data_IF_889206403074
#
_entry.id   IF_889206403074
#
_cell.length_a   1.000
_cell.length_b   1.000
_cell.length_c   1.000
_cell.angle_alpha   90.00
_cell.angle_beta   90.00
_cell.angle_gamma   90.00
#
_symmetry.space_group_name_H-M   'P 1'
#
loop_
_entity.id
_entity.type
_entity.pdbx_description
1 polymer ?
#
# COMPACT_ATOMS: atom_id res chain seq x y z
N UNK A 1 -0.28 23.06 3.88
CA UNK A 1 -1.70 22.34 3.82
C UNK A 1 -1.55 21.09 4.94
N UNK A 2 -2.24 20.03 5.36
CA UNK A 2 -2.08 19.35 6.39
C UNK A 2 -1.44 17.88 5.47
N UNK A 3 -1.66 17.65 4.44
CA UNK A 3 -0.99 16.25 3.43
C UNK A 3 0.30 17.10 3.40
N UNK A 4 0.89 18.06 3.16
CA UNK A 4 2.69 18.47 3.28
C UNK A 4 2.72 17.79 4.52
N UNK A 5 2.52 18.41 5.60
CA UNK A 5 2.35 18.06 7.10
C UNK A 5 3.30 16.57 7.40
N UNK A 6 1.87 15.56 6.89
CA UNK A 6 1.69 14.43 7.08
C UNK A 6 2.39 13.45 6.08
N UNK A 7 3.24 14.00 5.25
CA UNK A 7 4.85 13.60 4.34
C UNK A 7 6.06 14.02 4.91
N UNK A 8 5.68 15.03 5.30
CA UNK A 8 7.55 15.26 6.10
C UNK A 8 7.13 14.58 7.63
N UNK A 9 6.36 14.18 8.06
CA UNK A 9 6.05 13.54 9.42
C UNK A 9 6.09 12.16 9.10
N UNK A 10 5.69 11.42 8.03
CA UNK A 10 6.35 9.74 7.70
C UNK A 10 8.21 10.35 7.07
N UNK A 11 8.59 10.75 6.54
CA UNK A 11 9.90 11.16 6.17
C UNK A 11 11.00 11.51 7.32
N UNK A 12 10.59 12.15 8.34
CA UNK A 12 11.11 12.55 9.58
C UNK A 12 10.82 11.12 10.59
N UNK A 13 9.77 10.87 10.83
CA UNK A 13 9.60 9.04 11.73
C UNK A 13 10.63 8.13 11.18
N UNK A 14 10.78 8.26 9.66
CA UNK A 14 11.22 7.15 9.23
C UNK A 14 12.96 6.84 9.83
N UNK A 15 13.34 8.40 9.95
CA UNK A 15 14.49 8.46 10.79
C UNK A 15 14.66 9.02 12.20
N UNK A 16 13.02 8.59 13.01
CA UNK A 16 13.37 8.76 14.27
C UNK A 16 13.14 9.82 15.14
N UNK A 17 12.71 10.86 13.93
CA UNK A 17 13.25 12.19 14.68
C UNK A 17 10.94 12.65 14.80
N UNK A 18 10.06 11.74 15.04
CA UNK A 18 9.13 12.39 15.33
C UNK A 18 8.85 11.43 16.70
N UNK A 19 8.04 12.39 17.19
CA UNK A 19 7.67 11.86 18.69
C UNK A 19 5.95 11.46 19.00
N UNK A 20 5.25 10.74 19.64
CA UNK A 20 4.23 10.29 19.53
C UNK A 20 3.04 11.68 19.83
N UNK A 21 3.64 12.92 20.33
CA UNK A 21 3.17 14.10 20.78
C UNK A 21 2.69 14.81 19.18
N UNK A 22 3.88 14.30 18.62
CA UNK A 22 3.74 15.41 17.08
C UNK A 22 2.43 14.75 16.29
N UNK A 23 2.64 13.12 16.94
CA UNK A 23 1.61 12.79 15.66
C UNK A 23 0.19 12.92 16.39
N UNK A 24 -0.21 13.30 17.52
CA UNK A 24 -1.36 12.82 18.15
C UNK A 24 -1.67 14.92 17.80
N UNK A 25 -1.08 15.86 17.75
CA UNK A 25 -0.98 17.09 17.11
C UNK A 25 -1.80 16.67 16.06
N UNK A 26 -1.31 16.62 15.00
CA UNK A 26 -1.75 16.46 13.34
C UNK A 26 -3.28 15.02 13.34
N UNK A 27 -3.04 14.30 14.31
CA UNK A 27 -4.28 13.87 14.32
C UNK A 27 -5.37 13.84 13.60
N UNK A 28 -6.23 15.06 14.56
CA UNK A 28 -7.63 15.36 14.39
C UNK A 28 -7.74 16.22 13.25
N UNK A 29 -6.66 16.47 12.28
CA UNK A 29 -6.43 17.13 10.88
C UNK A 29 -6.26 15.74 9.96
N UNK A 30 -6.31 14.66 10.12
CA UNK A 30 -6.07 12.95 9.06
C UNK A 30 -7.46 13.30 8.27
N UNK A 31 -8.66 13.64 8.49
CA UNK A 31 -9.75 13.63 8.04
C UNK A 31 -9.86 14.23 7.00
N UNK A 32 -9.13 15.87 7.06
CA UNK A 32 -8.61 17.39 6.32
C UNK A 32 -7.43 17.12 4.90
N UNK A 33 -6.82 15.64 5.22
CA UNK A 33 -5.67 15.55 4.45
C UNK A 33 -6.54 14.61 3.38
N UNK A 34 -5.49 14.78 2.21
CA UNK A 34 -5.45 14.28 0.86
C UNK A 34 -5.54 12.24 1.00
N UNK A 35 -5.44 11.72 -0.07
CA UNK A 35 -5.46 10.23 0.02
C UNK A 35 -4.13 10.01 0.58
N UNK A 36 -3.34 10.40 -0.36
CA UNK A 36 -1.87 10.34 -0.24
C UNK A 36 -1.27 11.09 0.82
N UNK A 37 -2.10 11.84 1.74
CA UNK A 37 -1.71 12.52 3.16
C UNK A 37 -1.85 11.79 4.33
N UNK A 38 -3.20 10.87 4.37
CA UNK A 38 -3.42 10.00 5.24
C UNK A 38 -3.06 8.61 4.87
N UNK A 39 -2.54 8.80 3.65
CA UNK A 39 -1.12 7.17 3.63
C UNK A 39 -0.05 7.41 4.58
N UNK A 40 0.55 8.53 3.80
CA UNK A 40 1.88 9.09 4.42
C UNK A 40 1.49 9.15 6.01
N UNK A 41 0.43 9.62 6.78
CA UNK A 41 0.24 9.74 7.84
C UNK A 41 -0.07 8.50 8.90
N UNK A 42 -0.59 7.19 8.03
CA UNK A 42 -1.10 6.36 8.75
C UNK A 42 0.88 5.41 8.71
N UNK A 43 1.49 5.90 7.54
CA UNK A 43 2.74 5.11 7.44
C UNK A 43 3.60 5.44 8.82
N UNK A 44 3.37 6.93 9.52
CA UNK A 44 4.17 7.70 10.09
C UNK A 44 3.88 7.05 11.66
N UNK A 45 2.56 7.01 11.92
CA UNK A 45 2.13 5.88 12.89
C UNK A 45 2.90 4.27 12.92
N UNK A 46 2.56 3.86 12.59
CA UNK A 46 3.49 2.82 12.26
C UNK A 46 5.31 2.67 12.70
N UNK A 47 5.48 3.74 12.72
CA UNK A 47 7.42 4.38 12.84
C UNK A 47 7.36 4.47 14.32
N UNK A 48 6.48 5.30 15.04
CA UNK A 48 6.31 6.16 16.12
C UNK A 48 6.12 4.85 17.38
N UNK A 49 6.78 4.80 18.23
CA UNK A 49 6.32 3.90 19.39
C UNK A 49 4.62 4.70 19.93
N UNK A 50 3.94 3.89 20.55
CA UNK A 50 2.87 4.56 21.33
C UNK A 50 1.76 4.87 20.02
N UNK A 51 2.20 4.96 19.03
CA UNK A 51 1.10 5.64 17.95
C UNK A 51 0.04 4.73 17.34
N UNK A 52 0.14 3.44 17.94
CA UNK A 52 -0.68 2.57 16.81
C UNK A 52 -2.54 2.63 17.51
N UNK A 53 -2.59 3.18 18.30
CA UNK A 53 -3.75 3.72 18.49
C UNK A 53 -4.26 4.73 17.33
N UNK A 54 -3.67 5.61 16.63
CA UNK A 54 -4.23 6.30 15.94
C UNK A 54 -4.22 5.78 14.20
N UNK A 55 -3.60 4.54 14.07
CA UNK A 55 -3.56 3.95 13.30
C UNK A 55 -4.71 3.55 12.59
N UNK A 56 -6.00 2.95 13.26
CA UNK A 56 -6.98 1.86 12.92
C UNK A 56 -7.81 3.33 12.41
N UNK A 57 -8.01 4.32 12.56
CA UNK A 57 -9.14 5.70 12.66
C UNK A 57 -8.89 6.07 11.29
N UNK A 58 -7.24 5.95 11.42
CA UNK A 58 -6.59 6.63 9.71
C UNK A 58 -6.70 5.59 8.43
N UNK A 59 -6.62 4.16 8.87
CA UNK A 59 -6.74 3.26 7.62
C UNK A 59 -8.34 3.08 7.54
N UNK A 60 -9.18 3.35 8.27
CA UNK A 60 -10.87 3.43 8.18
C UNK A 60 -11.26 4.44 6.97
N UNK A 61 -10.48 5.70 7.28
CA UNK A 61 -10.88 6.45 6.44
C UNK A 61 -10.13 6.41 5.25
N UNK A 62 -9.04 5.80 5.20
CA UNK A 62 -8.65 5.18 4.31
C UNK A 62 -9.46 4.51 3.19
N UNK A 63 -9.75 3.47 4.00
CA UNK A 63 -11.18 2.05 3.47
C UNK A 63 -12.35 2.43 2.62
N UNK A 64 -12.51 3.38 3.67
CA UNK A 64 -13.67 4.08 3.27
C UNK A 64 -14.12 5.50 1.48
N UNK A 65 -12.94 5.11 0.96
CA UNK A 65 -12.35 5.69 -0.41
C UNK A 65 -12.31 4.74 -1.55
N UNK A 66 -12.51 3.26 -0.99
CA UNK A 66 -12.01 2.49 -1.90
C UNK A 66 -13.78 2.03 -2.57
N UNK A 67 -12.89 1.60 -4.02
CA UNK A 67 -14.06 0.93 -5.00
C UNK A 67 -13.62 -0.27 -5.96
N UNK A 68 -14.53 -1.08 -5.84
CA UNK A 68 -14.00 -2.39 -6.68
C UNK A 68 -15.28 -2.34 -8.01
N UNK A 69 -14.49 -1.88 -8.97
CA UNK A 69 -14.72 -1.74 -10.26
C UNK A 69 -14.27 -2.77 -11.49
N UNK A 70 -15.27 -3.80 -12.23
CA UNK A 70 -14.60 -4.48 -13.64
C UNK A 70 -13.37 -5.30 -13.19
N UNK A 71 -13.31 -5.61 -11.88
CA UNK A 71 -12.38 -6.40 -11.27
C UNK A 71 -10.81 -5.98 -10.60
N UNK A 72 -11.18 -4.60 -10.37
CA UNK A 72 -9.61 -3.71 -10.35
C UNK A 72 -10.32 -3.46 -8.91
N UNK A 73 -9.39 -2.94 -8.14
CA UNK A 73 -9.49 -2.23 -6.79
C UNK A 73 -8.86 -1.13 -6.52
N UNK A 74 -9.48 0.03 -6.22
CA UNK A 74 -8.76 1.26 -6.04
C UNK A 74 -8.86 1.95 -4.94
N UNK A 75 -8.48 3.08 -5.01
CA UNK A 75 -8.79 4.39 -3.81
C UNK A 75 -9.02 5.84 -4.66
N UNK A 76 -10.18 6.03 -4.28
CA UNK A 76 -10.79 7.10 -4.80
C UNK A 76 -10.49 8.74 -4.10
N UNK A 77 -9.80 9.54 -4.67
CA UNK A 77 -10.36 10.49 -3.94
C UNK A 77 -10.97 11.89 -5.48
N UNK A 78 -11.90 12.71 -4.71
CA UNK A 78 -12.62 13.20 -5.57
C UNK A 78 -11.43 14.56 -5.33
N UNK A 79 -11.19 14.83 -6.39
CA UNK A 79 -10.09 16.42 -6.49
C UNK A 79 -10.69 17.81 -6.51
N UNK A 80 -10.16 18.70 -6.24
CA UNK A 80 -10.46 20.32 -6.49
C UNK A 80 -8.96 20.34 -7.72
N UNK A 81 -9.41 21.36 -8.27
CA UNK A 81 -8.62 22.09 -9.24
C UNK A 81 -7.31 22.74 -8.69
N UNK A 82 -7.24 22.58 -7.41
CA UNK A 82 -5.85 23.18 -6.88
C UNK A 82 -4.69 23.63 -7.44
N UNK A 83 -3.85 24.38 -7.33
CA UNK A 83 -2.89 24.31 -7.90
C UNK A 83 -1.81 23.37 -7.14
N UNK A 84 -2.24 23.10 -6.31
CA UNK A 84 -1.37 22.45 -5.14
C UNK A 84 -0.80 20.42 -5.68
N UNK A 85 -1.40 20.39 -6.93
CA UNK A 85 -1.64 18.84 -7.08
C UNK A 85 -0.83 18.75 -8.47
N UNK A 86 0.02 19.29 -8.91
CA UNK A 86 0.64 18.95 -10.12
C UNK A 86 1.08 18.06 -10.66
N UNK A 87 2.01 17.12 -9.45
CA UNK A 87 2.02 15.90 -10.02
C UNK A 87 1.27 14.90 -9.08
N UNK A 88 0.08 15.19 -8.59
CA UNK A 88 -0.88 14.00 -7.74
C UNK A 88 -1.27 13.10 -9.71
N UNK A 89 -1.50 12.21 -8.88
CA UNK A 89 -2.40 10.70 -10.17
C UNK A 89 -2.77 9.68 -9.19
N UNK A 90 -4.02 9.48 -9.21
CA UNK A 90 -4.72 8.57 -9.10
C UNK A 90 -4.21 7.31 -8.41
N UNK A 91 -3.09 7.00 -9.33
CA UNK A 91 -2.57 5.74 -9.41
C UNK A 91 -0.83 5.64 -8.34
N UNK A 92 -0.18 7.30 -8.46
CA UNK A 92 0.70 7.51 -7.21
C UNK A 92 0.01 7.86 -5.71
N UNK A 93 -1.43 8.02 -5.73
CA UNK A 93 -2.09 8.03 -4.33
C UNK A 93 -2.62 6.51 -4.27
N UNK A 94 -2.85 5.40 -4.72
CA UNK A 94 -3.33 4.23 -4.70
C UNK A 94 -1.82 3.45 -4.59
N UNK A 95 -0.48 4.00 -5.07
CA UNK A 95 0.76 3.08 -4.61
C UNK A 95 0.83 3.80 -3.15
N UNK A 96 1.04 4.89 -2.99
CA UNK A 96 1.40 5.61 -1.80
C UNK A 96 0.07 4.50 -0.50
N UNK A 97 -0.67 4.31 -0.59
CA UNK A 97 -2.36 3.57 0.14
C UNK A 97 -1.24 1.77 0.24
N UNK A 98 -0.75 1.42 -0.76
CA UNK A 98 -0.39 0.20 -0.81
C UNK A 98 0.98 0.11 0.11
N UNK A 99 1.52 1.31 -0.11
CA UNK A 99 2.87 1.17 1.05
C UNK A 99 2.53 1.41 2.42
N UNK A 100 1.79 2.17 2.67
CA UNK A 100 1.30 2.20 4.03
C UNK A 100 0.19 1.18 4.43
N UNK A 101 -0.39 0.39 3.72
CA UNK A 101 -1.54 -0.65 3.64
C UNK A 101 0.06 -2.10 4.27
N UNK A 102 0.94 -2.41 4.00
CA UNK A 102 2.06 -3.29 3.66
C UNK A 102 2.59 -3.01 5.15
N UNK A 103 3.03 -1.90 5.19
CA UNK A 103 3.78 -1.82 6.80
C UNK A 103 2.87 -1.75 7.86
N UNK A 104 1.23 -0.67 7.70
CA UNK A 104 0.45 -1.53 8.91
C UNK A 104 -0.18 -2.39 8.86
N UNK A 105 -0.09 -3.23 8.29
CA UNK A 105 -0.61 -4.96 8.32
C UNK A 105 -0.08 -5.73 8.49
N UNK A 106 1.23 -5.34 9.32
CA UNK A 106 2.18 -6.21 9.89
C UNK A 106 1.94 -6.09 11.52
N UNK A 107 0.84 -5.09 11.75
CA UNK A 107 0.80 -5.22 13.19
C UNK A 107 -0.75 -5.86 13.43
N UNK A 108 -0.89 -6.26 14.79
CA UNK A 108 -1.95 -7.02 15.17
C UNK A 108 -3.16 -6.33 14.95
N UNK A 109 -3.44 -5.06 14.70
CA UNK A 109 -4.52 -4.28 14.54
C UNK A 109 -5.10 -4.02 13.33
N UNK A 110 -3.79 -3.90 12.34
CA UNK A 110 -3.64 -3.62 11.22
C UNK A 110 -4.30 -4.74 10.02
N UNK A 111 -3.82 -5.89 10.55
CA UNK A 111 -3.77 -7.26 10.03
C UNK A 111 -5.69 -7.44 9.47
N UNK A 112 -6.24 -7.75 10.62
CA UNK A 112 -7.10 -8.09 10.09
C UNK A 112 -8.31 -6.77 9.55
N UNK A 113 -7.69 -5.83 9.18
CA UNK A 113 -8.47 -4.16 8.97
C UNK A 113 -7.90 -4.49 7.68
N UNK A 114 -7.15 -4.41 7.15
CA UNK A 114 -6.53 -4.31 5.96
C UNK A 114 -6.57 -5.38 4.80
N UNK A 115 -6.53 -6.71 5.55
CA UNK A 115 -6.56 -8.05 5.34
C UNK A 115 -6.56 -8.29 3.65
N UNK A 116 -6.94 -8.72 2.72
CA UNK A 116 -6.87 -8.91 1.48
C UNK A 116 -6.09 -7.92 0.29
N UNK A 117 -6.19 -6.22 1.03
CA UNK A 117 -6.41 -5.20 0.15
C UNK A 117 -5.04 -5.13 -0.68
N UNK A 118 -3.75 -4.97 0.41
CA UNK A 118 -2.22 -5.11 -0.42
C UNK A 118 -2.71 -5.85 -1.85
N UNK A 119 -2.93 -7.33 -1.66
CA UNK A 119 -2.85 -7.73 -2.61
C UNK A 119 -3.90 -7.47 -3.91
N UNK A 120 -4.92 -7.12 -3.57
CA UNK A 120 -5.91 -6.59 -4.54
C UNK A 120 -5.26 -5.12 -5.45
N UNK A 121 -4.12 -4.25 -4.48
CA UNK A 121 -3.77 -3.50 -5.27
C UNK A 121 -3.02 -3.38 -5.75
N UNK A 122 -1.72 -4.49 -5.20
CA UNK A 122 -0.89 -4.65 -6.50
C UNK A 122 -1.30 -5.39 -7.66
N UNK A 123 -2.22 -6.04 -7.80
CA UNK A 123 -2.86 -6.42 -9.58
C UNK A 123 -3.05 -5.20 -9.79
N UNK A 124 -4.33 -4.56 -9.39
CA UNK A 124 -4.51 -3.07 -10.05
C UNK A 124 -3.30 -2.07 -10.66
N UNK A 125 -2.20 -2.13 -9.97
CA UNK A 125 -0.88 -1.61 -10.02
C UNK A 125 0.12 -2.14 -10.96
N UNK A 126 -0.02 -3.33 -11.08
CA UNK A 126 0.74 -3.88 -12.10
C UNK A 126 0.44 -3.83 -13.38
N UNK A 127 -1.08 -4.50 -13.52
CA UNK A 127 -2.09 -3.99 -14.46
C UNK A 127 -1.94 -2.86 -15.29
N UNK A 128 -2.00 -1.87 -14.35
CA UNK A 128 -1.93 -0.35 -14.73
C UNK A 128 -0.91 0.38 -15.97
N UNK A 129 0.13 -0.10 -15.95
CA UNK A 129 1.02 -0.72 -16.70
C UNK A 129 1.08 -0.99 -18.52
N UNK A 130 -0.51 -1.53 -18.58
CA UNK A 130 -0.66 -1.68 -19.84
C UNK A 130 0.76 -2.42 -20.84
N UNK A 131 1.16 -3.13 -20.56
CA UNK A 131 2.24 -3.62 -21.60
C UNK A 131 3.92 -2.57 -21.58
N UNK A 132 3.90 -1.59 -21.07
CA UNK A 132 5.05 -0.82 -20.78
C UNK A 132 5.75 -1.69 -19.65
N UNK A 133 7.24 -1.37 -19.77
CA UNK A 133 7.89 -1.51 -18.31
C UNK A 133 8.12 -0.28 -17.43
N UNK A 134 7.20 0.64 -17.59
CA UNK A 134 7.20 2.21 -16.86
C UNK A 134 5.91 2.20 -16.60
N UNK A 135 5.86 3.34 -15.18
CA UNK A 135 4.43 3.95 -14.94
C UNK A 135 4.10 5.56 -15.86
N UNK A 136 3.87 6.37 -16.17
CA UNK A 136 3.25 7.71 -17.11
C UNK A 136 4.44 8.62 -16.40
N UNK A 137 4.78 8.95 -15.15
CA UNK A 137 5.31 9.71 -14.83
C UNK A 137 6.46 9.45 -13.65
N UNK A 138 7.58 10.26 -13.23
CA UNK A 138 8.37 9.64 -12.28
C UNK A 138 7.96 9.47 -10.81
N UNK A 139 6.81 10.42 -10.44
CA UNK A 139 5.91 9.69 -9.46
C UNK A 139 5.54 8.49 -9.06
N UNK A 140 4.49 8.52 -10.02
CA UNK A 140 3.96 7.03 -10.14
C UNK A 140 5.20 5.84 -10.40
N UNK A 141 6.18 5.87 -11.19
CA UNK A 141 7.35 5.06 -11.01
C UNK A 141 8.30 4.97 -9.86
N UNK A 142 8.23 6.19 -9.32
CA UNK A 142 9.02 6.63 -7.38
C UNK A 142 7.97 5.57 -6.51
N UNK A 143 6.80 6.02 -6.56
CA UNK A 143 5.76 5.61 -5.21
C UNK A 143 5.46 3.92 -5.93
N UNK A 144 5.26 3.71 -7.04
CA UNK A 144 4.81 2.50 -7.31
C UNK A 144 5.70 1.25 -7.35
N UNK A 145 7.09 1.84 -7.56
CA UNK A 145 8.30 1.15 -7.11
C UNK A 145 8.66 0.70 -5.87
N UNK A 146 8.27 1.69 -4.82
CA UNK A 146 8.92 1.36 -3.63
C UNK A 146 8.20 0.58 -2.94
N UNK A 147 6.30 0.78 -3.10
CA UNK A 147 5.46 0.39 -2.87
C UNK A 147 5.42 -1.40 -3.10
N UNK A 148 5.65 -1.61 -4.22
CA UNK A 148 5.78 -2.99 -4.70
C UNK A 148 7.25 -3.87 -4.23
N UNK A 149 7.91 -3.18 -4.45
CA UNK A 149 9.50 -3.51 -3.31
C UNK A 149 9.26 -3.87 -1.70
N UNK A 150 8.79 -3.03 -1.23
CA UNK A 150 7.82 -3.22 0.19
C UNK A 150 6.99 -4.67 0.31
N UNK A 151 5.77 -4.43 -0.40
CA UNK A 151 5.36 -5.22 -0.92
C UNK A 151 5.92 -7.16 -0.70
N UNK A 152 7.03 -7.28 -2.09
CA UNK A 152 7.63 -8.31 -1.40
C UNK A 152 8.57 -8.96 -0.97
N UNK A 153 8.92 -7.89 -0.24
CA UNK A 153 10.12 -7.89 1.20
C UNK A 153 8.97 -8.60 2.06
N UNK A 154 7.76 -7.91 2.59
CA UNK A 154 6.82 -8.57 3.27
C UNK A 154 6.09 -10.03 2.77
N UNK A 155 5.41 -9.90 1.79
CA UNK A 155 4.93 -11.09 1.14
C UNK A 155 4.96 -12.09 0.23
N UNK A 156 6.39 -11.67 -0.20
CA UNK A 156 7.48 -12.46 -1.12
C UNK A 156 8.18 -13.17 -0.89
N UNK A 157 8.56 -12.63 0.20
CA UNK A 157 10.04 -13.21 1.03
C UNK A 157 10.35 -14.82 1.24
N UNK A 158 9.11 -15.35 1.50
CA UNK A 158 9.19 -17.39 1.88
C UNK A 158 9.84 -17.76 0.59
N UNK A 159 10.66 -18.81 0.77
CA UNK A 159 11.29 -19.32 -0.08
C UNK A 159 10.07 -20.43 -0.51
N UNK A 160 9.69 -20.36 -1.91
CA UNK A 160 8.79 -21.52 -2.73
C UNK A 160 9.25 -22.63 -2.43
N UNK A 161 8.83 -23.88 -1.60
CA UNK A 161 8.94 -24.83 -1.61
C UNK A 161 8.18 -25.95 -1.77
N UNK A 162 6.79 -25.87 -3.27
CA UNK A 162 5.62 -26.42 -3.37
C UNK A 162 5.66 -27.60 -4.30
N UNK A 163 4.86 -28.55 -3.98
CA UNK A 163 4.81 -29.35 -5.15
C UNK A 163 3.44 -29.06 -5.79
N UNK A 164 3.02 -28.84 -7.06
CA UNK A 164 1.78 -28.97 -7.45
C UNK A 164 1.48 -30.27 -8.15
N UNK A 165 -0.07 -30.95 -7.97
CA UNK A 165 -0.38 -31.98 -8.68
C UNK A 165 -1.27 -31.62 -9.29
N UNK A 166 -1.64 -31.66 -10.96
CA UNK A 166 -2.61 -31.78 -11.92
C UNK A 166 -3.31 -33.34 -11.38
N UNK A 167 -4.52 -33.13 -11.03
CA UNK A 167 -5.30 -34.72 -11.03
C UNK A 167 -6.73 -34.62 -11.52
N UNK A 168 -7.21 -35.47 -12.33
CA UNK A 168 -8.08 -35.42 -13.06
C UNK A 168 -8.55 -37.23 -13.32
N UNK A 169 -10.16 -37.07 -13.04
CA UNK A 169 -10.36 -38.04 -12.69
C UNK A 169 -10.00 -38.77 -11.61
N UNK A 170 -9.58 -38.43 -10.42
CA UNK A 170 -8.85 -39.39 -9.38
C UNK A 170 -7.55 -39.28 -9.56
N UNK A 171 -7.52 -39.54 -10.96
CA UNK A 171 -5.85 -39.98 -11.60
C UNK A 171 -4.55 -38.20 -11.33
N UNK A 172 -3.35 -38.48 -10.77
CA UNK A 172 -2.61 -37.75 -11.08
C UNK A 172 -2.14 -37.39 -12.17
N UNK A 173 -2.18 -36.48 -13.65
CA UNK A 173 -1.83 -36.28 -14.64
C UNK A 173 -0.94 -34.98 -14.88
N UNK A 174 -0.18 -34.85 -13.56
CA UNK A 174 1.18 -34.23 -13.97
C UNK A 174 1.45 -33.79 -12.55
N UNK A 175 2.85 -33.58 -12.05
CA UNK A 175 3.26 -32.81 -11.25
C UNK A 175 4.75 -32.16 -11.59
N UNK A 176 4.75 -31.06 -10.70
CA UNK A 176 5.46 -29.81 -10.71
C UNK A 176 6.07 -29.31 -9.64
N UNK A 177 7.51 -29.19 -9.53
CA UNK A 177 8.07 -28.45 -8.23
C UNK A 177 8.64 -27.30 -8.38
N UNK A 178 7.62 -26.17 -7.48
CA UNK A 178 8.35 -25.07 -7.58
C UNK A 178 9.52 -24.97 -6.78
N UNK A 179 10.49 -24.13 -6.90
CA UNK A 179 12.09 -23.95 -5.72
C UNK A 179 11.73 -22.33 -5.29
N UNK A 180 11.34 -21.85 -6.66
CA UNK A 180 11.75 -20.45 -6.23
C UNK A 180 10.54 -19.55 -7.19
N UNK A 181 10.61 -17.92 -7.00
CA UNK A 181 9.45 -17.45 -7.88
C UNK A 181 9.71 -16.83 -9.60
N UNK A 182 11.44 -17.51 -9.35
CA UNK A 182 11.89 -16.66 -10.68
C UNK A 182 11.70 -17.92 -12.13
N UNK A 183 11.99 -19.02 -11.29
CA UNK A 183 11.77 -20.27 -12.12
C UNK A 183 10.49 -20.82 -12.19
N UNK A 184 9.38 -20.54 -12.90
CA UNK A 184 7.94 -21.06 -13.39
C UNK A 184 8.67 -22.96 -13.68
N UNK A 185 8.35 -24.19 -13.31
CA UNK A 185 8.51 -25.76 -13.72
C UNK A 185 7.93 -25.68 -15.19
#
# INVERSE_FOLDING_TARGET
TSTVRAVALAALAERGKVSLADLERYAPFAKDMSLFGKAHFLLATTKVVGAEKLAPDVAKMILATSNQTGGKFVFNEVWDDSYTRILASPLRENCAVLDAFVAYGQSESGKPLVADVPFKLVRTITQSRKNRDHWQNTQENLFCGNALVDFAKVYESERVNMTVKAVMDGKAIGTAKFKDLRNPA
#
